data_IF_294855639683
#
_entry.id   IF_294855639683
#
_cell.length_a   1.000
_cell.length_b   1.000
_cell.length_c   1.000
_cell.angle_alpha   90.00
_cell.angle_beta   90.00
_cell.angle_gamma   90.00
#
_symmetry.space_group_name_H-M   'P 1'
#
loop_
_entity.id
_entity.type
_entity.pdbx_description
1 polymer ?
#
# COMPACT_ATOMS: atom_id res chain seq x y z
N UNK A 1 0.44 -14.95 -25.50
CA UNK A 1 1.60 -14.57 -24.76
C UNK A 1 0.56 -14.45 -23.19
N UNK A 2 0.66 -15.23 -22.14
CA UNK A 2 -0.28 -15.69 -21.39
C UNK A 2 -0.44 -14.36 -20.67
N UNK A 3 -1.92 -14.02 -20.32
CA UNK A 3 -3.16 -12.84 -20.01
C UNK A 3 -2.19 -12.68 -18.54
N UNK A 4 -2.73 -11.31 -18.65
CA UNK A 4 -2.40 -10.18 -17.37
C UNK A 4 -3.26 -11.04 -16.26
N UNK A 5 -2.74 -11.28 -15.26
CA UNK A 5 -3.93 -11.58 -13.99
C UNK A 5 -4.57 -10.47 -13.55
N UNK A 6 -5.57 -9.89 -14.33
CA UNK A 6 -6.33 -8.50 -14.10
C UNK A 6 -6.91 -9.32 -12.59
N UNK A 7 -6.86 -8.01 -11.78
CA UNK A 7 -7.77 -7.92 -10.73
C UNK A 7 -9.28 -8.50 -10.93
N UNK A 8 -10.09 -9.07 -10.25
CA UNK A 8 -11.69 -9.11 -10.51
C UNK A 8 -12.23 -7.83 -9.87
N UNK A 9 -13.15 -7.45 -10.23
CA UNK A 9 -14.14 -6.07 -9.46
C UNK A 9 -14.95 -6.52 -10.07
N UNK A 10 -16.26 -6.33 -9.02
CA UNK A 10 -17.65 -6.43 -9.20
C UNK A 10 -17.86 -5.30 -9.30
N UNK A 11 -18.96 -5.30 -10.53
CA UNK A 11 -19.55 -4.23 -11.38
C UNK A 11 -20.72 -3.57 -9.56
N UNK A 12 -21.20 -4.08 -8.59
CA UNK A 12 -22.05 -3.76 -7.94
C UNK A 12 -20.83 -2.92 -6.50
N UNK A 13 -19.97 -3.23 -6.82
CA UNK A 13 -18.95 -2.32 -5.67
C UNK A 13 -19.02 -0.68 -6.07
N UNK A 14 -19.18 -0.67 -7.14
CA UNK A 14 -19.34 0.99 -7.81
C UNK A 14 -20.46 1.74 -7.40
N UNK A 15 -21.92 0.73 -7.26
CA UNK A 15 -23.10 1.19 -7.83
C UNK A 15 -23.55 2.25 -6.15
N UNK A 16 -23.63 3.74 -6.56
CA UNK A 16 -23.96 4.59 -5.36
C UNK A 16 -25.04 4.20 -4.56
N UNK A 17 -26.16 3.46 -5.59
CA UNK A 17 -27.22 2.78 -4.75
C UNK A 17 -27.54 1.52 -4.49
N UNK A 18 -26.29 0.75 -4.45
CA UNK A 18 -26.18 -0.81 -4.12
C UNK A 18 -26.37 -0.69 -2.67
N UNK A 19 -27.45 -1.92 -2.03
CA UNK A 19 -27.11 -2.12 -0.72
C UNK A 19 -26.23 -3.40 -0.49
N UNK A 20 -25.07 -2.89 0.65
CA UNK A 20 -24.24 -3.68 0.84
C UNK A 20 -24.44 -3.89 2.39
N UNK A 21 -23.54 -4.92 2.78
CA UNK A 21 -23.80 -6.35 3.98
C UNK A 21 -23.92 -5.73 5.36
N UNK A 22 -23.40 -4.26 5.24
CA UNK A 22 -22.97 -3.60 6.54
C UNK A 22 -23.72 -2.23 6.76
N UNK A 23 -24.58 -2.09 5.27
CA UNK A 23 -25.50 -0.90 5.42
C UNK A 23 -26.50 -0.33 6.87
N UNK A 24 -26.08 0.73 7.53
CA UNK A 24 -26.90 0.51 8.54
C UNK A 24 -26.76 0.03 10.48
N UNK A 25 -25.32 -0.87 10.18
CA UNK A 25 -24.89 -1.46 11.24
C UNK A 25 -24.34 -1.10 11.53
N UNK A 26 -23.79 -0.70 13.48
CA UNK A 26 -22.61 -0.09 13.96
C UNK A 26 -22.08 -0.74 14.22
N UNK A 27 -21.09 -0.52 13.66
CA UNK A 27 -19.78 -1.47 13.96
C UNK A 27 -19.01 -1.93 15.11
N UNK A 28 -19.63 -0.79 15.77
CA UNK A 28 -19.14 -1.47 17.61
C UNK A 28 -19.65 -3.00 18.14
N UNK A 29 -21.33 -2.77 17.15
CA UNK A 29 -22.51 -3.51 18.09
C UNK A 29 -21.96 -4.89 17.29
N UNK A 30 -21.12 -5.63 16.46
CA UNK A 30 -20.38 -6.91 15.95
C UNK A 30 -19.36 -6.91 16.31
N UNK A 31 -18.92 -8.42 16.66
CA UNK A 31 -17.99 -9.10 16.74
C UNK A 31 -17.09 -8.95 15.14
N UNK A 32 -15.71 -9.56 15.34
CA UNK A 32 -14.84 -9.25 14.08
C UNK A 32 -15.06 -10.54 13.21
N UNK A 33 -15.80 -11.55 13.39
CA UNK A 33 -16.21 -13.05 12.97
C UNK A 33 -16.96 -11.97 11.79
N UNK A 34 -17.93 -11.55 11.86
CA UNK A 34 -19.07 -10.73 10.89
C UNK A 34 -18.77 -9.98 9.96
N UNK A 35 -17.42 -9.41 9.85
CA UNK A 35 -16.85 -8.91 8.59
C UNK A 35 -16.16 -9.86 8.04
N UNK A 36 -15.36 -10.95 8.41
CA UNK A 36 -14.46 -11.82 8.08
C UNK A 36 -15.71 -12.86 7.44
N UNK A 37 -17.08 -13.27 7.58
CA UNK A 37 -17.88 -13.77 6.94
C UNK A 37 -18.18 -13.26 5.54
N UNK A 38 -18.87 -12.20 4.85
CA UNK A 38 -19.20 -11.58 4.43
C UNK A 38 -18.02 -10.98 2.92
N UNK A 39 -16.39 -11.21 3.65
CA UNK A 39 -15.08 -11.27 2.51
C UNK A 39 -15.56 -11.45 1.39
N UNK A 40 -15.89 -12.57 0.94
CA UNK A 40 -16.48 -13.58 -0.42
C UNK A 40 -17.42 -13.38 -0.92
N UNK A 41 -18.17 -12.27 -0.23
CA UNK A 41 -20.02 -12.75 -0.68
C UNK A 41 -20.19 -11.11 -1.06
N UNK A 42 -19.91 -10.05 -0.36
CA UNK A 42 -19.65 -8.70 -0.20
C UNK A 42 -19.27 -8.30 -1.91
N UNK A 43 -19.76 -7.44 -2.36
CA UNK A 43 -19.22 -7.11 -3.92
C UNK A 43 -17.56 -6.90 -3.97
N UNK A 44 -16.66 -7.14 -4.72
CA UNK A 44 -15.66 -6.98 -4.36
C UNK A 44 -15.09 -5.99 -5.06
N UNK A 45 -14.63 -4.96 -4.44
CA UNK A 45 -13.94 -3.73 -5.31
C UNK A 45 -12.09 -4.20 -5.41
N UNK A 46 -11.84 -5.18 -5.34
CA UNK A 46 -10.28 -5.66 -5.88
C UNK A 46 -10.22 -7.15 -5.13
N UNK A 47 -10.23 -8.35 -6.00
CA UNK A 47 -9.87 -9.54 -6.08
C UNK A 47 -8.62 -10.41 -6.76
N UNK A 48 -7.57 -10.20 -6.19
CA UNK A 48 -6.50 -11.09 -6.44
C UNK A 48 -5.07 -11.88 -6.13
N UNK A 49 -5.37 -12.76 -6.07
CA UNK A 49 -4.50 -13.97 -5.33
C UNK A 49 -4.82 -13.93 -3.66
N UNK A 50 -3.92 -13.56 -2.89
CA UNK A 50 -4.57 -13.20 -1.65
C UNK A 50 -4.75 -12.17 -0.83
N UNK A 51 -5.58 -11.38 -0.95
CA UNK A 51 -5.99 -10.17 -0.83
C UNK A 51 -7.61 -10.05 -1.52
N UNK A 52 -7.91 -9.89 -0.57
CA UNK A 52 -10.03 -9.42 -1.61
C UNK A 52 -9.95 -8.07 -0.45
N UNK A 53 -10.19 -7.37 -1.75
CA UNK A 53 -11.22 -5.94 -1.17
C UNK A 53 -12.76 -5.98 -1.46
N UNK A 54 -13.15 -5.69 -0.11
CA UNK A 54 -14.79 -5.41 -0.03
C UNK A 54 -15.78 -4.60 -0.11
N UNK A 55 -16.70 -4.45 -0.38
CA UNK A 55 -17.50 -3.24 -0.08
C UNK A 55 -18.63 -3.58 0.72
N UNK A 56 -18.67 -2.57 2.31
CA UNK A 56 -18.81 -3.57 3.26
C UNK A 56 -20.56 -2.44 3.23
N UNK A 57 -20.18 -1.23 3.09
CA UNK A 57 -21.02 -0.51 3.38
C UNK A 57 -20.93 0.72 2.20
N UNK A 58 -21.70 1.77 2.56
CA UNK A 58 -21.50 2.72 1.57
C UNK A 58 -20.17 3.59 2.31
N UNK A 59 -19.52 3.74 3.31
CA UNK A 59 -18.50 4.50 3.77
C UNK A 59 -17.84 3.06 4.08
N UNK A 60 -17.90 2.02 4.16
CA UNK A 60 -16.23 1.18 4.60
C UNK A 60 -16.48 0.01 3.60
N UNK A 61 -15.48 -0.21 4.09
CA UNK A 61 -14.58 -1.47 2.79
C UNK A 61 -13.71 -2.53 3.71
N UNK A 62 -13.65 -3.83 3.67
CA UNK A 62 -13.02 -4.76 4.08
C UNK A 62 -11.74 -5.18 3.02
N UNK A 63 -10.57 -5.23 3.52
CA UNK A 63 -9.56 -5.38 3.04
C UNK A 63 -9.30 -6.66 3.78
N UNK A 64 -9.33 -8.15 3.42
CA UNK A 64 -9.00 -8.97 4.07
C UNK A 64 -7.94 -10.04 3.02
N UNK A 65 -7.21 -11.09 3.78
CA UNK A 65 -6.17 -12.43 3.15
C UNK A 65 -5.00 -12.15 4.23
N UNK A 66 -4.28 -13.74 3.11
CA UNK A 66 -3.22 -13.91 4.39
C UNK A 66 -1.77 -13.15 3.80
N UNK A 67 -2.13 -11.76 3.25
CA UNK A 67 -1.14 -11.01 3.07
C UNK A 67 -1.19 -9.50 4.13
N UNK A 68 -2.64 -10.15 4.21
CA UNK A 68 -2.93 -8.66 5.12
C UNK A 68 -1.94 -8.56 6.61
N UNK A 69 -1.32 -7.58 6.79
CA UNK A 69 -0.52 -7.84 8.23
C UNK A 69 -1.19 -6.21 9.24
N UNK A 70 -1.03 -6.46 10.39
CA UNK A 70 -0.72 -5.95 11.12
C UNK A 70 -0.40 -4.49 10.92
N UNK A 71 0.94 -4.37 10.23
CA UNK A 71 1.70 -3.35 9.61
C UNK A 71 0.98 -1.90 9.11
N UNK A 72 0.39 -2.75 8.03
CA UNK A 72 -0.85 -1.88 7.41
C UNK A 72 -1.37 -1.01 7.87
N UNK A 73 -2.59 -1.59 8.66
CA UNK A 73 -3.31 -1.04 9.64
C UNK A 73 -2.45 0.05 10.99
N UNK A 74 -1.43 0.04 11.39
CA UNK A 74 -0.78 0.51 12.16
C UNK A 74 0.42 1.49 11.22
N UNK A 75 0.41 1.54 10.17
CA UNK A 75 0.62 2.58 9.46
C UNK A 75 -0.19 3.72 9.06
N UNK A 76 -1.67 3.17 8.97
CA UNK A 76 -2.71 3.93 8.27
C UNK A 76 -2.82 4.48 9.61
N UNK A 77 -2.72 4.31 10.79
CA UNK A 77 -2.90 4.93 12.45
C UNK A 77 -2.15 5.53 12.35
N UNK A 78 -0.91 5.41 11.75
CA UNK A 78 0.43 6.35 11.83
C UNK A 78 0.05 7.79 11.07
N UNK A 79 -0.16 7.58 9.95
CA UNK A 79 -0.75 8.62 9.51
C UNK A 79 -1.66 9.51 9.64
N UNK A 80 -2.90 9.31 9.85
CA UNK A 80 -4.27 9.79 10.60
C UNK A 80 -3.71 10.78 11.51
N UNK A 81 -2.43 10.29 12.78
CA UNK A 81 -2.61 10.99 13.56
C UNK A 81 -1.43 12.08 13.44
N UNK A 82 -0.64 12.08 12.26
CA UNK A 82 0.88 12.75 12.48
C UNK A 82 0.51 13.70 10.82
N UNK A 83 0.01 13.15 9.88
CA UNK A 83 -0.35 14.16 8.77
C UNK A 83 -1.42 14.40 8.51
N UNK A 84 -1.63 15.35 7.72
CA UNK A 84 -2.80 15.54 6.29
C UNK A 84 -2.93 14.60 5.02
N UNK A 85 -2.17 13.76 5.45
CA UNK A 85 -2.06 12.75 3.81
C UNK A 85 -4.13 12.07 3.73
N UNK A 86 -4.39 12.28 2.86
CA UNK A 86 -5.29 11.46 2.26
C UNK A 86 -5.30 10.03 2.19
N UNK A 87 -5.63 9.28 2.97
CA UNK A 87 -5.30 7.55 3.28
C UNK A 87 -6.40 7.13 3.97
N UNK A 88 -7.09 6.06 4.17
CA UNK A 88 -8.09 5.25 4.24
C UNK A 88 -7.80 4.82 6.09
N UNK A 89 -9.21 5.41 6.63
CA UNK A 89 -9.21 5.22 8.39
C UNK A 89 -9.00 4.35 8.60
N UNK A 90 -8.52 3.46 9.65
CA UNK A 90 -8.49 2.20 9.80
C UNK A 90 -9.72 2.37 11.27
N UNK A 91 -10.98 1.44 10.76
CA UNK A 91 -11.72 1.27 12.10
C UNK A 91 -11.96 0.25 12.85
N UNK A 92 -11.02 -1.16 12.40
CA UNK A 92 -10.93 -2.06 12.93
C UNK A 92 -9.82 -2.69 12.07
N UNK A 93 -8.94 -3.75 12.91
CA UNK A 93 -8.00 -4.62 12.27
C UNK A 93 -8.04 -5.84 13.60
N UNK A 94 -7.76 -6.86 12.59
CA UNK A 94 -7.61 -8.01 13.79
C UNK A 94 -7.24 -9.36 12.72
N UNK A 95 -6.62 -10.14 13.23
CA UNK A 95 -5.95 -11.58 12.81
C UNK A 95 -6.85 -12.88 12.93
N UNK A 96 -7.17 -13.89 12.66
CA UNK A 96 -7.18 -15.07 12.56
C UNK A 96 -6.36 -16.51 12.32
N UNK A 97 -6.30 -17.15 13.32
CA UNK A 97 -4.85 -18.03 13.20
C UNK A 97 -5.78 -18.85 11.71
N UNK A 98 -4.60 -19.02 11.27
CA UNK A 98 -4.83 -20.00 9.86
C UNK A 98 -3.65 -20.83 9.25
N UNK A 99 -3.28 -21.97 9.72
CA UNK A 99 -2.12 -22.36 8.96
C UNK A 99 -1.66 -22.63 7.48
N UNK A 100 -2.78 -22.16 6.73
CA UNK A 100 -2.72 -22.91 5.11
C UNK A 100 -2.11 -21.30 4.68
N UNK A 101 -1.64 -20.43 5.74
CA UNK A 101 -1.97 -18.92 4.92
C UNK A 101 -0.07 -18.90 5.72
N UNK A 102 1.21 -18.31 4.34
CA UNK A 102 2.39 -17.90 5.11
C UNK A 102 2.75 -17.60 6.14
N UNK A 103 1.99 -16.25 6.78
CA UNK A 103 2.00 -15.91 8.05
C UNK A 103 1.30 -16.95 9.32
N UNK A 104 0.88 -17.95 8.87
CA UNK A 104 0.05 -18.20 10.04
C UNK A 104 -0.97 -17.90 10.39
N UNK A 105 -1.78 -16.77 9.67
CA UNK A 105 -2.77 -15.94 9.73
C UNK A 105 -3.45 -15.04 8.67
N UNK A 106 -4.49 -15.01 8.79
CA UNK A 106 -5.32 -14.71 7.79
C UNK A 106 -5.64 -13.33 8.43
N UNK A 107 -5.34 -12.20 7.62
CA UNK A 107 -5.97 -10.60 7.92
C UNK A 107 -6.69 -10.00 7.54
N UNK A 108 -7.34 -9.10 8.23
CA UNK A 108 -8.39 -8.52 8.09
C UNK A 108 -8.45 -6.78 8.73
N UNK A 109 -8.71 -6.02 8.12
CA UNK A 109 -8.57 -4.67 7.97
C UNK A 109 -10.26 -3.76 7.29
N UNK A 110 -10.66 -2.90 8.73
CA UNK A 110 -12.46 -2.55 8.10
C UNK A 110 -11.68 -0.97 7.98
N UNK A 111 -11.99 -0.11 7.02
CA UNK A 111 -11.49 1.00 6.47
C UNK A 111 -12.20 1.90 5.93
N UNK A 112 -12.26 3.13 5.51
CA UNK A 112 -12.62 3.91 5.25
C UNK A 112 -13.42 3.43 3.31
N UNK A 113 -14.06 3.28 2.87
CA UNK A 113 -14.31 3.25 1.29
C UNK A 113 -14.26 4.98 1.05
N UNK A 114 -13.40 4.69 -0.12
CA UNK A 114 -13.18 5.77 -1.14
C UNK A 114 -13.74 5.73 -1.72
N UNK A 115 -14.98 6.90 -2.35
CA UNK A 115 -15.31 7.23 -3.30
C UNK A 115 -14.57 8.10 -4.74
N UNK A 116 -14.43 7.37 -5.42
CA UNK A 116 -13.78 8.01 -6.54
C UNK A 116 -12.99 6.97 -7.92
N UNK A 117 -12.03 7.58 -8.58
CA UNK A 117 -11.57 6.75 -9.97
C UNK A 117 -10.03 6.61 -9.44
N UNK A 118 -9.47 5.28 -9.63
CA UNK A 118 -8.84 5.09 -9.73
C UNK A 118 -7.67 5.69 -10.87
N UNK A 119 -6.08 6.35 -10.81
CA UNK A 119 -6.26 7.49 -11.51
C UNK A 119 -5.18 6.27 -12.83
N UNK A 120 -4.90 5.08 -12.63
CA UNK A 120 -4.77 4.45 -13.83
C UNK A 120 -5.95 3.59 -14.69
N UNK A 121 -7.14 4.13 -14.08
CA UNK A 121 -8.52 3.93 -15.23
C UNK A 121 -8.50 5.60 -15.93
N UNK A 122 -8.41 6.08 -15.37
CA UNK A 122 -9.05 8.04 -15.79
C UNK A 122 -7.90 8.74 -16.40
N UNK A 123 -6.45 8.68 -16.03
CA UNK A 123 -5.37 9.46 -16.21
C UNK A 123 -5.52 9.73 -17.71
N UNK A 124 -5.95 8.97 -18.88
CA UNK A 124 -6.22 9.66 -19.89
C UNK A 124 -7.04 10.61 -20.24
N UNK A 125 -8.08 10.73 -19.54
CA UNK A 125 -9.47 11.34 -20.00
C UNK A 125 -9.35 12.60 -18.59
N UNK A 126 -8.10 12.98 -18.31
CA UNK A 126 -7.84 14.23 -17.41
C UNK A 126 -6.90 15.36 -18.57
N UNK A 127 -7.13 16.07 -18.23
CA UNK A 127 -7.20 17.41 -18.69
C UNK A 127 -5.30 17.44 -18.75
N UNK A 128 -4.44 18.63 -18.98
CA UNK A 128 -2.91 18.76 -18.57
C UNK A 128 -3.19 19.95 -16.98
N UNK A 129 -3.77 20.33 -16.87
CA UNK A 129 -3.96 21.07 -15.95
C UNK A 129 -4.78 20.25 -14.74
N UNK A 130 -5.19 19.10 -14.67
CA UNK A 130 -5.62 18.29 -13.78
C UNK A 130 -4.50 17.03 -13.80
N UNK A 131 -4.21 16.68 -14.89
CA UNK A 131 -2.77 16.37 -14.23
C UNK A 131 -1.67 16.52 -13.63
N UNK A 132 -1.30 18.11 -13.98
CA UNK A 132 -0.76 18.60 -13.25
C UNK A 132 -1.05 19.06 -11.51
N UNK A 133 -2.13 18.89 -11.26
CA UNK A 133 -2.63 18.95 -10.13
C UNK A 133 -2.56 17.67 -9.25
N UNK A 134 -3.00 16.50 -9.56
CA UNK A 134 -2.77 15.26 -9.23
C UNK A 134 -0.78 15.10 -9.08
N UNK A 135 -0.45 15.24 -10.58
CA UNK A 135 1.25 15.13 -9.94
C UNK A 135 1.64 16.23 -8.73
N UNK A 136 1.00 17.17 -8.72
CA UNK A 136 1.66 18.14 -7.21
C UNK A 136 1.00 17.70 -6.10
N UNK A 137 -0.06 17.26 -5.94
CA UNK A 137 -0.93 16.42 -4.83
C UNK A 137 0.11 15.40 -4.49
N UNK A 138 0.37 14.39 -5.18
CA UNK A 138 0.85 13.01 -5.68
C UNK A 138 2.54 13.47 -4.67
N UNK A 139 2.97 14.83 -5.37
CA UNK A 139 4.87 14.94 -4.29
C UNK A 139 4.68 15.56 -3.19
N UNK A 140 3.29 16.30 -3.15
CA UNK A 140 3.22 17.05 -1.50
C UNK A 140 3.10 15.62 -0.72
N UNK A 141 2.28 14.78 -0.79
CA UNK A 141 2.39 13.29 -0.01
C UNK A 141 3.36 12.96 0.46
N UNK A 142 4.36 12.65 -1.16
CA UNK A 142 5.67 12.27 -0.54
C UNK A 142 6.15 12.60 0.23
N UNK A 143 6.61 14.17 0.06
CA UNK A 143 7.22 15.19 0.99
C UNK A 143 6.67 14.86 2.34
N UNK A 144 5.47 14.99 2.53
CA UNK A 144 4.95 14.97 3.83
C UNK A 144 5.28 13.50 4.82
N UNK A 145 5.05 12.72 3.82
CA UNK A 145 5.95 11.09 4.31
C UNK A 145 6.96 10.92 4.57
N UNK A 146 7.88 11.59 4.12
CA UNK A 146 9.02 11.44 4.02
C UNK A 146 9.71 12.23 5.59
N UNK A 147 8.75 13.96 6.05
CA UNK A 147 9.58 14.10 7.13
C UNK A 147 9.27 13.65 8.71
N UNK A 148 8.60 12.20 8.03
CA UNK A 148 8.07 11.36 9.22
C UNK A 148 9.69 10.35 9.95
N UNK A 149 10.28 11.05 10.79
CA UNK A 149 11.78 10.21 11.30
C UNK A 149 10.74 9.07 11.84
N UNK A 150 11.73 7.83 11.31
CA UNK A 150 11.06 6.56 12.32
C UNK A 150 12.87 6.16 12.62
N UNK A 151 13.35 6.37 13.37
CA UNK A 151 14.81 6.12 14.00
C UNK A 151 14.84 4.48 14.75
N UNK A 152 14.10 3.54 14.63
CA UNK A 152 13.94 2.42 14.55
C UNK A 152 14.44 1.59 13.22
N UNK A 153 14.24 0.22 14.14
CA UNK A 153 14.42 -0.89 12.68
C UNK A 153 14.25 -0.29 11.10
N UNK A 154 14.81 -0.77 10.25
CA UNK A 154 13.86 -0.68 9.15
C UNK A 154 13.32 -2.02 8.78
N UNK A 155 11.88 -1.56 8.33
CA UNK A 155 11.02 -2.78 8.01
C UNK A 155 9.81 -2.03 8.41
N UNK A 156 8.80 -2.77 8.29
CA UNK A 156 7.12 -2.37 8.52
C UNK A 156 6.79 -2.12 10.11
N UNK A 157 6.11 -1.45 10.29
CA UNK A 157 5.50 -0.33 11.54
C UNK A 157 5.20 -1.99 12.40
N UNK A 158 5.73 -1.76 13.07
CA UNK A 158 5.19 -2.92 14.45
C UNK A 158 6.87 -4.01 14.14
N UNK A 159 7.51 -3.99 13.53
CA UNK A 159 8.55 -5.00 13.24
C UNK A 159 8.32 -5.89 12.10
N UNK A 160 8.71 -7.46 12.17
CA UNK A 160 8.95 -7.92 11.46
C UNK A 160 9.47 -7.59 9.97
N UNK A 161 9.49 -8.86 9.16
CA UNK A 161 10.79 -8.53 8.19
C UNK A 161 10.04 -7.61 6.83
N UNK A 162 11.26 -7.14 5.59
CA UNK A 162 10.71 -5.90 5.10
C UNK A 162 10.32 -6.51 3.70
N UNK A 163 9.18 -6.20 3.39
CA UNK A 163 8.40 -6.08 2.28
C UNK A 163 8.35 -4.95 1.02
N UNK A 164 8.13 -5.56 -0.16
CA UNK A 164 7.82 -4.53 -1.17
C UNK A 164 8.61 -5.15 -2.44
N UNK A 165 8.58 -3.54 -3.54
CA UNK A 165 9.10 -4.21 -4.38
C UNK A 165 10.83 -4.24 -4.75
N UNK A 166 11.72 -3.95 -3.74
CA UNK A 166 12.68 -4.15 -3.87
C UNK A 166 13.64 -5.23 -2.75
N UNK A 167 12.28 -6.03 -2.89
CA UNK A 167 12.63 -7.37 -1.78
C UNK A 167 12.14 -8.52 -2.39
N UNK A 168 12.45 -9.90 -2.07
CA UNK A 168 12.50 -11.00 -2.86
C UNK A 168 10.94 -11.33 -2.31
N UNK A 169 10.28 -12.48 -2.68
CA UNK A 169 9.27 -13.47 -2.22
C UNK A 169 9.10 -13.71 -1.06
N UNK A 170 10.63 -13.87 -0.69
CA UNK A 170 10.48 -14.47 0.82
C UNK A 170 10.76 -13.20 1.89
N UNK A 171 10.33 -11.96 1.60
CA UNK A 171 10.99 -10.96 2.28
C UNK A 171 12.50 -10.61 2.68
N UNK A 172 12.45 -9.67 3.45
CA UNK A 172 14.19 -9.81 4.00
C UNK A 172 14.37 -9.20 5.39
N UNK A 173 15.16 -9.71 6.28
CA UNK A 173 15.20 -9.52 7.84
C UNK A 173 14.46 -10.47 8.27
N UNK A 174 14.06 -9.63 9.48
CA UNK A 174 13.84 -8.39 9.90
C UNK A 174 15.74 -7.99 10.42
N UNK A 175 15.68 -6.72 10.25
CA UNK A 175 16.81 -6.16 10.71
C UNK A 175 17.10 -5.61 11.80
N UNK A 176 18.22 -5.75 13.08
CA UNK A 176 18.37 -5.01 13.62
C UNK A 176 18.64 -3.22 14.07
N UNK A 177 19.33 -3.23 12.93
CA UNK A 177 19.41 -1.51 12.69
C UNK A 177 19.45 -1.53 11.06
N UNK A 178 20.09 -0.13 10.69
CA UNK A 178 20.37 0.33 9.53
C UNK A 178 21.56 -0.01 8.68
N UNK A 179 22.47 -0.29 9.77
CA UNK A 179 23.98 -1.23 9.37
C UNK A 179 23.99 -2.46 8.70
N UNK A 180 23.13 -2.78 9.48
CA UNK A 180 22.68 -4.60 8.94
C UNK A 180 21.90 -4.62 7.24
N UNK A 181 21.10 -3.52 7.07
CA UNK A 181 20.04 -3.29 6.30
C UNK A 181 20.62 -2.67 5.08
N UNK A 182 21.63 -1.83 5.61
CA UNK A 182 22.49 -1.45 4.75
C UNK A 182 23.55 -2.50 3.74
N UNK A 183 24.09 -3.53 4.70
CA UNK A 183 24.95 -4.19 4.38
C UNK A 183 24.33 -5.70 3.58
N UNK A 184 22.98 -5.65 3.92
CA UNK A 184 22.16 -6.60 2.64
C UNK A 184 22.03 -5.79 1.44
N UNK A 185 21.64 -4.55 1.47
CA UNK A 185 21.63 -3.87 0.05
C UNK A 185 22.75 -4.00 -0.87
N UNK A 186 23.87 -3.61 -0.10
CA UNK A 186 25.18 -3.42 -0.92
C UNK A 186 25.54 -5.33 -0.80
N UNK A 187 25.34 -6.29 0.10
CA UNK A 187 25.82 -7.40 -1.14
C UNK A 187 24.72 -7.70 -1.95
N UNK A 188 23.34 -7.21 -2.43
CA UNK A 188 22.91 -7.17 -3.31
C UNK A 188 23.55 -6.91 -4.97
N UNK A 189 23.52 -5.24 -4.31
CA UNK A 189 24.21 -4.71 -5.28
C UNK A 189 25.87 -5.26 -5.46
N UNK A 190 26.32 -6.10 -4.82
CA UNK A 190 27.86 -6.68 -5.25
C UNK A 190 27.62 -7.81 -5.98
N UNK A 191 26.27 -8.63 -5.74
CA UNK A 191 25.93 -9.52 -6.84
C UNK A 191 25.53 -8.75 -8.16
N UNK A 192 24.73 -7.91 -8.26
CA UNK A 192 24.38 -7.32 -9.62
C UNK A 192 25.78 -6.65 -10.43
N UNK A 193 26.89 -6.14 -9.87
CA UNK A 193 27.80 -5.91 -10.15
C UNK A 193 28.85 -7.97 -10.50
N UNK A 194 28.67 -8.05 -10.04
CA UNK A 194 29.42 -9.39 -10.54
C UNK A 194 28.62 -10.25 -11.89
N UNK A 195 27.35 -10.10 -12.13
CA UNK A 195 26.31 -10.73 -13.15
C UNK A 195 26.58 -9.51 -13.84
N UNK A 196 27.07 -8.49 -14.12
CA UNK A 196 26.79 -7.54 -15.38
C UNK A 196 25.69 -6.46 -15.57
N UNK A 197 24.83 -6.62 -13.71
CA UNK A 197 23.71 -5.88 -14.41
C UNK A 197 23.41 -4.28 -12.88
N UNK A 198 24.37 -3.88 -12.74
CA UNK A 198 24.80 -3.02 -11.92
C UNK A 198 26.44 -2.31 -12.82
N UNK A 199 27.02 -1.37 -13.02
CA UNK A 199 27.92 -0.33 -13.59
C UNK A 199 28.87 -0.98 -12.46
N UNK A 200 30.09 -1.26 -12.89
CA UNK A 200 31.45 -1.95 -12.37
C UNK A 200 31.87 -0.77 -10.66
N UNK A 201 31.81 0.60 -11.22
CA UNK A 201 32.53 1.84 -10.22
C UNK A 201 30.89 2.33 -9.55
N UNK A 202 29.77 2.12 -9.40
CA UNK A 202 28.51 2.28 -8.68
C UNK A 202 28.89 2.32 -7.26
N UNK A 203 28.95 3.28 -6.36
CA UNK A 203 29.39 3.38 -5.01
C UNK A 203 28.25 2.12 -4.12
N UNK A 204 28.78 1.86 -3.41
CA UNK A 204 28.16 0.95 -2.36
C UNK A 204 26.38 2.06 -1.32
N UNK A 205 26.16 1.71 -1.21
CA UNK A 205 24.40 2.75 -0.80
C UNK A 205 25.40 2.81 0.95
N UNK A 206 25.15 4.13 1.06
CA UNK A 206 25.30 4.74 2.63
C UNK A 206 23.98 5.36 3.51
N UNK A 207 23.55 4.31 3.96
CA UNK A 207 22.04 5.13 4.42
C UNK A 207 22.46 5.74 5.78
N UNK A 208 22.02 6.62 5.67
CA UNK A 208 22.04 7.97 7.22
C UNK A 208 20.47 7.90 8.25
N UNK A 209 18.98 7.40 7.06
CA UNK A 209 17.91 7.67 8.20
C UNK A 209 17.30 6.73 7.35
N UNK A 210 16.03 6.73 8.27
CA UNK A 210 15.14 5.86 8.02
C UNK A 210 13.53 6.80 8.10
N UNK A 211 12.96 7.17 7.13
CA UNK A 211 11.86 7.88 6.69
C UNK A 211 10.52 6.96 6.61
N UNK A 212 9.21 7.77 6.99
CA UNK A 212 8.27 6.92 6.56
C UNK A 212 8.13 6.24 4.46
N UNK A 213 8.38 5.47 4.09
CA UNK A 213 8.25 5.26 2.78
C UNK A 213 6.42 4.41 2.24
N UNK A 214 6.20 4.41 1.50
CA UNK A 214 4.87 3.75 0.75
C UNK A 214 5.83 2.60 -0.24
N UNK A 215 6.68 2.34 -0.79
CA UNK A 215 6.79 1.66 -1.47
C UNK A 215 5.84 1.00 -2.78
N UNK A 216 5.00 2.28 -2.77
CA UNK A 216 3.66 1.48 -3.94
C UNK A 216 3.16 2.70 -4.53
N UNK A 217 3.89 4.19 -4.78
CA UNK A 217 3.26 4.94 -5.10
C UNK A 217 3.25 4.86 -6.89
N UNK A 218 1.86 4.36 -7.47
CA UNK A 218 2.03 3.87 -8.45
C UNK A 218 0.06 4.43 -8.65
N UNK A 219 -0.12 4.57 -9.85
CA UNK A 219 -1.36 4.93 -10.33
C UNK A 219 -3.11 4.29 -10.08
N UNK A 220 -2.36 3.14 -9.90
CA UNK A 220 -3.63 1.84 -9.21
C UNK A 220 -3.89 2.35 -7.74
N UNK A 221 -2.88 2.43 -6.96
CA UNK A 221 -2.96 2.77 -5.74
C UNK A 221 -3.36 4.23 -5.42
N UNK A 222 -3.69 5.27 -6.75
CA UNK A 222 -3.85 7.02 -6.21
C UNK A 222 -5.26 6.99 -6.45
N UNK A 223 -6.60 7.83 -6.05
CA UNK A 223 -7.52 7.48 -6.25
C UNK A 223 -8.25 8.92 -6.21
N UNK A 224 -8.67 9.15 -8.02
CA UNK A 224 -9.19 10.72 -7.66
C UNK A 224 -10.35 10.69 -7.06
N UNK A 225 -11.08 11.34 -6.16
CA UNK A 225 -12.40 11.57 -5.62
C UNK A 225 -13.11 12.51 -6.21
N UNK A 226 -14.42 12.61 -6.22
CA UNK A 226 -15.03 13.91 -7.04
C UNK A 226 -15.03 15.20 -6.49
N UNK A 227 -14.70 15.43 -5.41
CA UNK A 227 -13.50 17.26 -5.71
C UNK A 227 -11.84 17.31 -5.36
N UNK A 228 -12.06 16.61 -6.90
CA UNK A 228 -10.57 16.41 -7.17
C UNK A 228 -9.44 16.18 -6.49
N UNK A 229 -9.68 15.57 -5.13
CA UNK A 229 -8.38 15.50 -4.15
C UNK A 229 -7.93 13.54 -4.41
N UNK A 230 -6.55 13.66 -4.28
CA UNK A 230 -5.65 12.77 -4.48
C UNK A 230 -5.61 11.46 -3.26
N UNK A 231 -5.96 10.60 -3.14
CA UNK A 231 -6.25 9.52 -2.20
C UNK A 231 -5.18 8.61 -2.38
N UNK A 232 -4.21 8.34 -1.42
CA UNK A 232 -3.14 7.14 -1.28
C UNK A 232 -4.11 6.05 -0.58
N UNK A 233 -4.12 4.96 -1.33
CA UNK A 233 -4.34 3.21 -1.22
C UNK A 233 -3.10 2.53 -0.99
N UNK A 234 -3.54 1.53 -0.55
CA UNK A 234 -2.63 0.49 -0.29
C UNK A 234 -0.99 0.14 0.18
N UNK A 235 -1.36 0.49 1.64
CA UNK A 235 0.17 0.76 2.79
C UNK A 235 0.25 -0.56 3.39
N UNK A 236 0.60 -1.68 2.14
CA UNK A 236 0.50 -2.89 2.93
C UNK A 236 2.37 -3.06 3.22
N UNK A 237 2.97 -2.58 1.99
CA UNK A 237 4.64 -2.36 2.37
C UNK A 237 5.39 -1.29 2.78
N UNK A 238 4.51 0.08 3.40
CA UNK A 238 4.70 0.68 3.67
C UNK A 238 5.61 0.91 5.15
N UNK A 239 6.63 1.41 5.70
CA UNK A 239 7.88 1.14 6.72
C UNK A 239 8.44 2.38 7.03
N UNK A 240 9.85 1.84 7.66
CA UNK A 240 10.66 2.51 7.70
C UNK A 240 11.65 2.55 6.95
N UNK A 241 12.28 3.06 5.76
CA UNK A 241 12.86 2.98 4.32
C UNK A 241 13.75 4.60 4.22
N UNK A 242 15.02 4.05 3.95
CA UNK A 242 15.98 5.36 3.41
C UNK A 242 15.13 5.90 2.13
N UNK A 243 14.94 6.79 1.88
CA UNK A 243 13.95 7.99 1.00
C UNK A 243 13.91 7.68 -0.33
N UNK A 244 15.20 7.05 -0.50
CA UNK A 244 15.76 6.77 -1.89
C UNK A 244 14.77 5.69 -2.36
N UNK A 245 14.21 5.08 -1.62
CA UNK A 245 13.13 3.57 -1.79
C UNK A 245 11.80 4.32 -2.26
N UNK A 246 11.40 5.42 -1.95
CA UNK A 246 10.00 6.07 -2.79
C UNK A 246 10.38 6.43 -4.15
N UNK A 247 11.75 7.00 -4.47
CA UNK A 247 11.82 7.55 -5.75
C UNK A 247 12.09 6.39 -6.58
N UNK A 248 13.14 5.68 -6.27
CA UNK A 248 13.22 4.44 -7.33
C UNK A 248 11.69 3.36 -7.50
N UNK A 249 10.37 3.73 -6.97
CA UNK A 249 9.10 3.13 -7.03
C UNK A 249 8.13 3.82 -7.66
N UNK A 250 8.59 4.87 -7.95
CA UNK A 250 7.55 6.15 -8.34
C UNK A 250 7.78 5.74 -10.24
N UNK A 251 6.31 5.75 -10.88
CA UNK A 251 6.90 6.32 -12.56
C UNK A 251 7.33 6.71 -12.90
N UNK A 252 8.40 6.38 -13.46
CA UNK A 252 8.93 6.86 -14.58
C UNK A 252 7.88 7.91 -15.44
N UNK A 253 7.60 8.74 -15.04
CA UNK A 253 6.61 10.22 -16.34
C UNK A 253 7.30 9.68 -17.17
N UNK A 254 6.66 9.42 -18.58
CA UNK A 254 7.68 9.34 -19.56
C UNK A 254 8.48 10.59 -19.77
N UNK A 255 9.82 10.11 -20.07
CA UNK A 255 10.51 11.25 -20.42
C UNK A 255 10.40 11.94 -21.71
N UNK A 256 9.27 12.44 -21.92
CA UNK A 256 9.03 14.19 -23.05
C UNK A 256 8.76 14.91 -21.94
N UNK A 257 9.96 15.31 -21.25
CA UNK A 257 10.33 16.86 -21.48
C UNK A 257 11.94 17.04 -21.13
N UNK A 258 12.31 16.98 -22.12
CA UNK A 258 14.37 17.36 -22.00
C UNK A 258 14.49 17.80 -23.72
#
# INVERSE_FOLDING_TARGET
>A
MAGILCPYVDPASHAADGKFPLDDVDLHSISDESPAEVLYTAPALHDLGQITVARLSKSLALKGGGNVLPSEAATLRMIASKTGIRAPRVHRSFQVQDDTKYFGTMGYIVMDYIDGRPLDTCWEDLGDEQKMDVSKQDAAMITEMQRIQLPGPPGPIGGGPCRGRFFTHYSAGPFGDISEFERWVNRKLDICKKIKKAPQDIPGFQFTELVLVHQDVSPRNLTLDPDEQVWLLDWADAGAYPPAFETADGPGFPAEFS
#
